data_IF_204273438657
#
_entry.id   IF_204273438657
#
_cell.length_a   1.000
_cell.length_b   1.000
_cell.length_c   1.000
_cell.angle_alpha   90.00
_cell.angle_beta   90.00
_cell.angle_gamma   90.00
#
_symmetry.space_group_name_H-M   'P 1'
#
loop_
_entity.id
_entity.type
_entity.pdbx_description
1 polymer ?
#
# COMPACT_ATOMS: atom_id res chain seq x y z
N UNK A 1 -0.60 14.93 -9.87
CA UNK A 1 0.17 15.60 -9.68
C UNK A 1 1.01 15.84 -8.23
N UNK A 2 -0.13 16.42 -7.50
CA UNK A 2 0.77 16.04 -5.95
C UNK A 2 2.21 15.42 -5.61
N UNK A 3 1.22 14.11 -5.79
CA UNK A 3 2.44 12.79 -5.44
C UNK A 3 3.67 13.17 -6.19
N UNK A 4 3.98 13.49 -7.39
CA UNK A 4 4.51 13.65 -8.05
C UNK A 4 5.73 14.76 -8.02
N UNK A 5 5.16 15.81 -7.64
CA UNK A 5 5.93 17.20 -6.72
C UNK A 5 6.27 17.07 -5.36
N UNK A 6 5.76 15.89 -4.70
CA UNK A 6 6.17 15.80 -3.46
C UNK A 6 7.27 14.88 -3.56
N UNK A 7 7.47 13.69 -4.25
CA UNK A 7 8.35 12.74 -4.11
C UNK A 7 9.70 13.92 -5.35
N UNK A 8 9.61 14.81 -6.07
CA UNK A 8 10.66 14.77 -6.65
C UNK A 8 11.05 16.20 -5.94
N UNK A 9 10.38 16.65 -4.73
CA UNK A 9 11.00 18.07 -3.92
C UNK A 9 11.89 17.28 -2.68
N UNK A 10 11.52 16.20 -2.76
CA UNK A 10 12.01 15.41 -1.06
C UNK A 10 13.22 14.77 -1.32
N UNK A 11 14.33 15.15 -2.61
CA UNK A 11 15.89 15.03 -2.55
C UNK A 11 16.05 13.58 -1.49
N UNK A 12 14.68 12.75 -1.35
CA UNK A 12 14.95 11.32 -0.92
C UNK A 12 13.23 10.47 -0.74
N UNK A 13 13.25 10.30 0.08
CA UNK A 13 11.76 10.06 1.33
C UNK A 13 11.12 11.78 1.63
N UNK A 14 9.95 11.60 0.62
CA UNK A 14 8.93 12.85 1.56
C UNK A 14 9.10 11.91 3.20
N UNK A 15 8.89 13.66 3.98
CA UNK A 15 9.27 13.59 4.92
C UNK A 15 7.62 12.93 5.93
N UNK A 16 6.49 12.50 5.84
CA UNK A 16 5.49 11.87 5.97
C UNK A 16 5.64 10.31 5.79
N UNK A 17 5.91 10.19 4.57
CA UNK A 17 6.38 8.60 4.34
C UNK A 17 7.87 8.13 5.50
N UNK A 18 8.97 9.10 5.35
CA UNK A 18 10.00 8.89 6.52
C UNK A 18 9.47 8.54 7.84
N UNK A 19 8.73 9.72 8.17
CA UNK A 19 7.83 9.21 9.67
C UNK A 19 6.75 7.79 9.72
N UNK A 20 7.03 6.93 9.29
CA UNK A 20 5.97 6.15 9.25
C UNK A 20 7.25 4.81 9.08
N UNK A 21 7.93 4.90 7.86
CA UNK A 21 9.45 3.99 8.05
C UNK A 21 10.83 4.07 9.10
N UNK A 22 10.50 5.44 10.06
CA UNK A 22 11.58 5.56 10.79
C UNK A 22 12.49 6.93 9.92
N UNK A 23 12.87 7.14 10.72
CA UNK A 23 13.90 9.00 10.66
C UNK A 23 14.94 8.65 10.13
N UNK A 24 15.72 7.01 10.29
CA UNK A 24 16.70 7.09 9.56
C UNK A 24 16.43 6.07 8.05
N UNK A 25 15.06 6.03 7.40
CA UNK A 25 15.00 5.19 6.44
C UNK A 25 15.74 6.19 5.20
N UNK A 26 16.14 5.68 4.30
CA UNK A 26 16.73 5.98 3.18
C UNK A 26 16.47 5.32 1.41
N UNK A 27 16.01 6.27 0.41
CA UNK A 27 15.71 5.62 -0.45
C UNK A 27 16.90 5.20 -1.12
N UNK A 28 16.70 4.39 -1.72
CA UNK A 28 17.51 3.28 -2.44
C UNK A 28 17.03 3.06 -4.08
N UNK A 29 15.66 3.28 -4.32
CA UNK A 29 14.81 3.37 -5.13
C UNK A 29 13.52 3.94 -5.73
N UNK A 30 13.14 4.65 -6.29
CA UNK A 30 11.42 4.73 -6.67
C UNK A 30 11.33 4.93 -7.96
N UNK A 31 10.17 4.24 -8.61
CA UNK A 31 9.94 3.74 -10.08
C UNK A 31 8.23 4.10 -10.03
N UNK A 32 7.87 4.85 -10.44
CA UNK A 32 6.77 5.43 -10.72
C UNK A 32 5.67 4.53 -11.73
N UNK A 33 4.74 4.26 -11.05
CA UNK A 33 3.75 3.54 -12.20
C UNK A 33 4.28 1.63 -12.58
N UNK A 34 5.03 1.59 -11.38
CA UNK A 34 5.40 0.13 -11.41
C UNK A 34 4.41 -1.44 -11.17
N UNK A 35 4.22 -1.79 -12.28
CA UNK A 35 3.50 -3.22 -12.57
C UNK A 35 3.61 -4.59 -11.80
N UNK A 36 3.28 -4.91 -11.23
CA UNK A 36 3.51 -6.06 -10.80
C UNK A 36 2.36 -7.39 -10.67
N UNK A 37 2.58 -8.17 -11.68
CA UNK A 37 1.73 -9.16 -11.76
C UNK A 37 1.39 -9.77 -10.46
N UNK A 38 -0.64 -10.61 -10.59
CA UNK A 38 -0.91 -10.92 -9.59
C UNK A 38 -1.59 -12.40 -9.93
N UNK A 39 -1.41 -13.09 -8.98
CA UNK A 39 -2.17 -14.77 -9.01
C UNK A 39 -3.21 -14.93 -9.83
N UNK A 40 -3.86 -15.47 -10.76
CA UNK A 40 -5.24 -15.79 -10.77
C UNK A 40 -6.07 -14.93 -11.68
N UNK A 41 -4.79 -14.24 -12.62
CA UNK A 41 -5.12 -13.66 -13.59
C UNK A 41 -3.84 -12.88 -14.47
N UNK A 42 -4.30 -11.99 -15.93
CA UNK A 42 -3.39 -11.40 -16.71
C UNK A 42 -3.53 -9.74 -16.32
N UNK A 43 -4.19 -9.54 -15.58
CA UNK A 43 -4.45 -7.85 -15.35
C UNK A 43 -3.56 -7.79 -13.78
N UNK A 44 -2.33 -6.47 -13.85
CA UNK A 44 -1.35 -6.26 -12.48
C UNK A 44 -1.77 -5.45 -12.03
N UNK A 45 -0.90 -5.77 -10.76
CA UNK A 45 -1.26 -4.46 -9.74
C UNK A 45 -0.27 -3.17 -10.07
N UNK A 46 -0.73 -1.80 -10.02
CA UNK A 46 0.28 -0.83 -10.49
C UNK A 46 0.22 0.28 -9.30
N UNK A 47 0.93 0.36 -8.42
CA UNK A 47 0.59 1.38 -7.49
C UNK A 47 1.63 2.76 -8.01
N UNK A 48 1.09 3.99 -7.49
CA UNK A 48 1.58 5.24 -7.90
C UNK A 48 3.23 5.46 -8.08
N UNK A 49 3.53 4.75 -6.99
CA UNK A 49 4.87 4.95 -6.53
C UNK A 49 5.78 3.46 -6.11
N UNK A 50 6.49 2.46 -6.74
CA UNK A 50 6.68 1.58 -5.74
C UNK A 50 8.25 2.16 -5.59
N UNK A 51 8.94 1.77 -4.46
CA UNK A 51 10.39 1.87 -3.90
C UNK A 51 10.69 0.83 -3.21
N UNK A 52 12.22 1.35 -3.23
CA UNK A 52 12.96 0.26 -2.27
C UNK A 52 13.81 1.24 -1.32
N UNK A 53 13.31 1.06 -0.15
CA UNK A 53 14.14 1.55 1.27
C UNK A 53 14.84 0.95 1.93
N UNK A 54 16.07 1.68 2.33
CA UNK A 54 16.63 1.07 3.69
C UNK A 54 16.24 1.74 4.78
N UNK A 55 15.98 0.49 5.38
CA UNK A 55 15.24 1.02 6.89
C UNK A 55 16.78 -0.06 8.03
N UNK A 56 17.10 1.10 8.53
CA UNK A 56 17.90 0.60 9.77
C UNK A 56 19.30 -0.32 9.03
N UNK A 57 19.26 -1.91 9.21
CA UNK A 57 19.52 -2.73 8.94
C UNK A 57 19.09 -3.57 7.88
N UNK A 58 17.89 -3.55 7.12
CA UNK A 58 16.74 -3.91 6.52
C UNK A 58 16.37 -3.45 5.30
N UNK A 59 16.35 -3.74 4.15
CA UNK A 59 15.21 -3.26 3.09
C UNK A 59 13.54 -3.70 2.67
N UNK A 60 13.45 -2.80 2.77
CA UNK A 60 12.22 -2.81 2.43
C UNK A 60 11.35 -2.63 0.87
N UNK A 61 10.85 -3.41 0.53
CA UNK A 61 9.44 -3.36 -0.57
C UNK A 61 8.14 -2.69 -0.33
N UNK A 62 8.49 -1.15 -1.04
CA UNK A 62 6.99 0.04 -0.64
C UNK A 62 6.56 0.05 -1.77
N UNK A 63 5.16 -0.40 -1.54
CA UNK A 63 4.32 0.30 -2.25
C UNK A 63 3.02 1.74 -1.84
N UNK A 64 3.33 2.66 -2.86
CA UNK A 64 2.81 4.00 -2.08
C UNK A 64 1.80 3.90 -3.00
N UNK A 65 0.37 4.88 -2.75
CA UNK A 65 -1.18 4.45 -3.46
C UNK A 65 -0.64 6.68 -3.06
N UNK A 66 -1.10 7.00 -3.90
CA UNK A 66 -1.59 8.26 -4.01
C UNK A 66 -3.19 8.58 -3.51
N UNK A 67 -3.57 9.82 -2.85
CA UNK A 67 -5.05 9.51 -2.90
C UNK A 67 -5.09 11.52 -2.77
N UNK A 68 -5.99 11.96 -3.33
CA UNK A 68 -6.96 13.24 -3.49
C UNK A 68 -8.24 13.13 -2.82
N UNK A 69 -8.85 13.24 -3.77
CA UNK A 69 -10.61 13.16 -3.68
C UNK A 69 -11.34 12.03 -4.28
N UNK A 70 -10.70 11.29 -4.83
CA UNK A 70 -11.15 10.03 -5.59
C UNK A 70 -11.23 8.93 -4.49
N UNK A 71 -11.94 7.76 -4.65
CA UNK A 71 -11.76 6.85 -4.01
C UNK A 71 -10.99 5.72 -3.79
N UNK A 72 -10.72 4.96 -3.50
CA UNK A 72 -9.63 3.62 -3.61
C UNK A 72 -10.11 2.15 -5.13
N UNK A 73 -11.23 2.84 -5.66
CA UNK A 73 -11.82 1.92 -6.65
C UNK A 73 -13.08 0.93 -5.97
N UNK A 74 -13.32 0.01 -6.89
CA UNK A 74 -14.21 -0.81 -6.06
C UNK A 74 -14.46 -1.22 -4.75
N UNK A 75 -15.23 -1.80 -4.13
CA UNK A 75 -15.49 -2.71 -2.85
C UNK A 75 -15.10 -4.33 -3.58
N UNK A 76 -14.74 -4.74 -2.33
CA UNK A 76 -14.74 -6.41 -2.76
C UNK A 76 -15.94 -6.91 -3.25
N UNK A 77 -17.12 -6.29 -2.40
CA UNK A 77 -18.75 -7.23 -3.10
C UNK A 77 -18.82 -6.37 -4.22
N UNK A 78 -18.78 -5.15 -4.61
CA UNK A 78 -18.57 -4.94 -6.17
C UNK A 78 -17.40 -5.59 -7.68
N UNK A 79 -16.20 -5.79 -6.89
CA UNK A 79 -15.30 -6.43 -7.62
C UNK A 79 -15.53 -7.86 -7.46
N UNK A 80 -16.62 -8.71 -6.91
CA UNK A 80 -16.64 -10.11 -7.33
C UNK A 80 -18.07 -10.38 -7.20
N UNK A 81 -18.86 -8.86 -8.25
CA UNK A 81 -20.60 -9.35 -8.34
C UNK A 81 -20.26 -10.07 -9.74
N UNK A 82 -19.65 -10.33 -10.51
CA UNK A 82 -19.21 -11.41 -11.58
C UNK A 82 -17.75 -12.34 -11.26
N UNK A 83 -18.24 -12.87 -10.65
CA UNK A 83 -16.73 -13.36 -9.79
C UNK A 83 -16.46 -14.40 -10.92
N UNK A 84 -14.85 -14.81 -11.51
CA UNK A 84 -14.79 -15.49 -12.26
C UNK A 84 -13.77 -16.43 -12.03
N UNK A 85 -13.39 -18.02 -12.31
CA UNK A 85 -12.24 -18.57 -10.82
C UNK A 85 -10.53 -17.62 -10.82
N UNK A 86 -10.59 -17.21 -11.76
CA UNK A 86 -9.34 -16.27 -12.03
C UNK A 86 -9.25 -15.29 -10.45
N UNK A 87 -11.08 -14.34 -10.65
CA UNK A 87 -10.47 -13.24 -9.40
C UNK A 87 -10.85 -13.94 -7.97
N UNK A 88 -11.77 -15.60 -7.92
CA UNK A 88 -11.47 -15.97 -6.66
C UNK A 88 -10.34 -16.73 -6.34
N UNK A 89 -9.40 -16.68 -7.06
CA UNK A 89 -8.50 -17.73 -7.04
C UNK A 89 -7.17 -15.85 -6.50
N UNK A 90 -7.50 -15.39 -7.31
CA UNK A 90 -6.53 -14.16 -6.64
C UNK A 90 -6.79 -13.32 -5.49
N UNK A 91 -8.24 -13.24 -5.02
CA UNK A 91 -8.83 -13.01 -3.86
C UNK A 91 -8.03 -13.78 -2.23
N UNK A 92 -8.51 -14.98 -2.70
CA UNK A 92 -7.90 -16.26 -2.00
C UNK A 92 -6.32 -16.03 -1.70
N UNK A 93 -5.66 -16.08 -2.56
CA UNK A 93 -4.01 -16.15 -2.40
C UNK A 93 -3.70 -15.06 -2.01
N UNK A 94 -4.52 -13.78 -2.44
CA UNK A 94 -3.75 -12.45 -1.36
C UNK A 94 -4.54 -12.50 0.06
N UNK A 95 -5.94 -12.87 0.77
CA UNK A 95 -5.86 -13.47 1.75
C UNK A 95 -5.26 -13.95 2.52
N UNK A 96 -4.60 -15.09 1.78
CA UNK A 96 -3.73 -16.12 2.28
C UNK A 96 -2.06 -15.22 2.53
N UNK A 97 -1.48 -14.58 1.83
CA UNK A 97 -0.24 -14.00 1.98
C UNK A 97 -0.31 -13.30 2.67
N UNK A 98 -1.33 -12.14 2.74
CA UNK A 98 -1.84 -11.46 4.12
C UNK A 98 -2.14 -11.49 5.83
N UNK A 99 -2.32 -12.89 5.40
CA UNK A 99 -2.44 -13.43 6.77
C UNK A 99 -4.38 -13.61 7.65
N UNK A 100 -5.15 -13.18 6.42
CA UNK A 100 -6.46 -12.39 6.50
C UNK A 100 -7.63 -13.56 6.34
N UNK A 101 -8.31 -13.50 6.80
CA UNK A 101 -9.57 -14.22 6.91
C UNK A 101 -10.02 -14.51 5.24
N UNK A 102 -10.17 -15.19 4.86
CA UNK A 102 -11.31 -15.46 3.26
C UNK A 102 -12.79 -16.19 3.45
N UNK A 103 -13.67 -15.31 2.66
CA UNK A 103 -13.68 -14.11 2.42
C UNK A 103 -13.39 -13.47 3.16
N UNK A 104 -13.00 -11.98 2.74
CA UNK A 104 -12.98 -10.62 3.34
C UNK A 104 -14.29 -9.51 3.02
N UNK A 105 -14.78 -9.31 4.20
CA UNK A 105 -15.85 -8.42 3.99
C UNK A 105 -16.22 -7.60 3.11
N UNK A 106 -17.38 -7.29 2.17
CA UNK A 106 -17.94 -7.37 0.77
C UNK A 106 -17.66 -5.74 0.88
N UNK A 107 -17.34 -4.88 1.90
CA UNK A 107 -17.57 -3.01 1.59
C UNK A 107 -15.49 -2.90 1.90
N UNK A 108 -14.90 -3.84 1.88
CA UNK A 108 -13.53 -3.37 1.98
C UNK A 108 -12.88 -3.29 0.94
N UNK A 109 -12.17 -2.49 0.60
CA UNK A 109 -11.59 -1.55 -0.85
C UNK A 109 -10.70 -2.79 -1.83
N UNK A 110 -10.95 -3.08 -2.96
CA UNK A 110 -10.27 -4.38 -3.40
C UNK A 110 -8.62 -3.81 -4.05
N UNK A 111 -8.30 -2.31 -3.97
CA UNK A 111 -6.76 -1.62 -4.38
C UNK A 111 -6.08 -1.88 -2.88
N UNK A 112 -6.78 -1.22 -1.56
CA UNK A 112 -6.01 -2.03 -0.52
C UNK A 112 -4.99 -3.47 -0.63
N UNK A 113 -6.22 -4.78 -0.84
CA UNK A 113 -5.16 -5.85 -0.53
C UNK A 113 -4.93 -6.14 -2.21
N UNK A 114 -4.70 -5.46 -2.97
CA UNK A 114 -4.18 -5.93 -3.96
C UNK A 114 -2.55 -4.86 -4.72
N UNK A 115 -2.94 -3.74 -3.96
CA UNK A 115 -1.37 -2.67 -3.53
C UNK A 115 -0.33 -3.92 -2.28
N UNK A 116 -0.81 -3.86 -1.72
CA UNK A 116 -0.60 -4.85 -0.50
C UNK A 116 0.13 -6.12 -1.06
N UNK A 117 -0.60 -6.62 -1.84
CA UNK A 117 -0.16 -7.99 -2.61
C UNK A 117 1.21 -7.91 -3.45
N UNK A 118 1.21 -6.79 -4.39
CA UNK A 118 2.23 -6.40 -4.77
C UNK A 118 3.23 -6.05 -3.96
N UNK A 119 3.62 -4.87 -2.87
CA UNK A 119 4.71 -4.92 -1.97
C UNK A 119 5.06 -6.52 -1.90
N UNK A 120 4.51 -7.26 -1.62
CA UNK A 120 4.75 -8.81 -0.64
C UNK A 120 5.22 -9.50 -2.22
N UNK A 121 4.94 -9.58 -3.20
CA UNK A 121 5.50 -10.11 -4.34
C UNK A 121 6.95 -9.30 -4.66
N UNK A 122 6.56 -8.26 -4.73
CA UNK A 122 8.25 -7.79 -5.09
C UNK A 122 9.27 -7.45 -3.95
N UNK A 123 8.95 -7.77 -2.31
CA UNK A 123 9.86 -8.31 -1.47
C UNK A 123 10.22 -9.31 -1.71
N UNK A 124 9.83 -10.30 -2.75
CA UNK A 124 9.77 -12.23 -2.51
C UNK A 124 10.92 -11.75 -3.56
N UNK A 125 10.78 -11.02 -4.67
CA UNK A 125 11.60 -10.85 -6.56
C UNK A 125 12.37 -9.82 -5.79
N UNK A 126 12.54 -9.35 -5.14
CA UNK A 126 13.83 -8.11 -4.21
C UNK A 126 14.69 -8.45 -3.20
N UNK A 127 14.13 -9.85 -2.82
CA UNK A 127 15.16 -10.37 -1.48
C UNK A 127 14.55 -9.51 -0.10
N UNK A 128 13.87 -8.86 -0.30
CA UNK A 128 13.43 -7.84 0.91
C UNK A 128 13.36 -8.33 2.60
N UNK A 129 13.73 -7.88 3.20
CA UNK A 129 13.71 -8.54 4.75
C UNK A 129 11.80 -8.04 5.16
N UNK A 130 11.15 -7.28 4.51
CA UNK A 130 9.79 -6.72 5.39
C UNK A 130 9.34 -6.11 3.78
N UNK A 131 8.03 -5.45 3.75
CA UNK A 131 7.67 -5.06 2.69
C UNK A 131 6.24 -3.50 3.55
N UNK A 132 6.20 -3.04 2.72
CA UNK A 132 5.16 -1.95 3.08
C UNK A 132 4.40 -1.34 2.09
N UNK A 133 2.89 -1.24 2.44
CA UNK A 133 1.57 -0.24 1.79
C UNK A 133 1.54 0.55 1.86
N UNK A 134 1.79 2.02 1.90
CA UNK A 134 1.58 3.29 2.45
C UNK A 134 0.65 4.17 2.00
N UNK A 135 -0.49 4.14 2.09
CA UNK A 135 -1.39 5.68 1.63
C UNK A 135 -1.04 6.73 1.93
N UNK A 136 -0.56 7.80 0.68
CA UNK A 136 -0.05 8.89 0.45
C UNK A 136 -1.18 9.60 0.50
N UNK A 137 -1.72 10.29 1.33
CA UNK A 137 -3.13 10.96 0.99
C UNK A 137 -2.71 12.80 1.12
N UNK A 138 -3.12 13.13 -0.01
CA UNK A 138 -3.05 15.16 -0.07
C UNK A 138 -4.35 15.27 0.49
N UNK A 139 -5.42 14.77 1.06
CA UNK A 139 -6.70 15.05 1.79
C UNK A 139 -6.33 15.56 2.78
N UNK A 140 -5.99 16.87 2.98
CA UNK A 140 -6.66 17.56 4.37
C UNK A 140 -8.04 17.02 4.87
N UNK A 141 -8.41 16.52 4.80
CA UNK A 141 -10.38 15.93 5.30
C UNK A 141 -9.54 14.16 5.88
N UNK A 142 -8.49 14.12 5.35
CA UNK A 142 -7.89 12.56 5.15
C UNK A 142 -9.52 11.60 4.82
N UNK A 143 -9.81 12.26 3.77
CA UNK A 143 -10.50 11.35 2.90
C UNK A 143 -10.43 10.02 2.70
N UNK A 144 -11.18 9.14 2.83
CA UNK A 144 -11.08 7.60 2.43
C UNK A 144 -10.06 7.13 3.49
N UNK A 145 -9.99 7.58 4.90
CA UNK A 145 -8.80 6.88 6.41
C UNK A 145 -9.66 5.87 6.72
N UNK A 146 -11.16 5.96 6.86
CA UNK A 146 -11.67 4.67 7.18
C UNK A 146 -11.70 3.95 6.60
N UNK A 147 -11.51 3.77 5.20
CA UNK A 147 -11.39 2.54 4.19
C UNK A 147 -10.17 1.73 4.33
N UNK A 148 -9.43 2.37 4.71
CA UNK A 148 -7.51 2.37 5.28
C UNK A 148 -8.03 1.33 6.52
N UNK A 149 -8.79 2.16 7.25
CA UNK A 149 -8.67 1.70 9.11
C UNK A 149 -9.61 0.42 8.79
N UNK A 150 -10.48 0.53 8.15
CA UNK A 150 -11.49 -1.55 8.09
C UNK A 150 -10.70 -1.89 7.61
N UNK A 151 -9.98 -2.03 6.73
CA UNK A 151 -8.45 -2.70 6.21
C UNK A 151 -8.02 -3.31 7.28
N UNK A 152 -7.21 -1.87 7.86
CA UNK A 152 -6.06 -2.24 9.25
C UNK A 152 -7.15 -3.57 10.10
N UNK A 153 -8.05 -3.42 10.31
CA UNK A 153 -9.07 -4.09 11.35
C UNK A 153 -9.33 -5.05 10.84
N UNK A 154 -9.78 -5.52 9.44
CA UNK A 154 -9.54 -6.85 9.08
C UNK A 154 -8.35 -7.89 9.26
N UNK A 155 -7.05 -7.25 9.11
CA UNK A 155 -5.81 -7.77 9.38
C UNK A 155 -5.74 -8.21 10.77
N UNK A 156 -6.60 -7.60 11.72
CA UNK A 156 -6.28 -7.54 13.51
C UNK A 156 -5.55 -6.28 13.79
N UNK A 157 -5.75 -5.35 13.21
CA UNK A 157 -4.69 -4.02 13.50
C UNK A 157 -5.33 -2.94 13.72
N UNK A 158 -4.61 -2.05 14.60
CA UNK A 158 -5.85 -0.73 14.28
C UNK A 158 -4.59 -0.18 13.62
N UNK A 159 -5.60 1.08 13.06
CA UNK A 159 -4.66 1.84 11.66
C UNK A 159 -4.96 3.04 12.72
N UNK A 160 -3.50 3.68 12.70
CA UNK A 160 -2.86 5.01 13.16
C UNK A 160 -2.68 5.95 11.88
N UNK A 161 -3.10 7.37 11.42
CA UNK A 161 -2.76 8.54 10.93
C UNK A 161 -1.00 8.48 11.24
N UNK A 162 0.04 8.92 9.96
CA UNK A 162 1.44 8.85 10.36
C UNK A 162 2.13 8.22 11.41
N UNK A 163 1.64 7.09 11.55
CA UNK A 163 2.34 5.85 12.61
C UNK A 163 2.38 4.77 11.35
N UNK A 164 3.84 4.25 11.89
CA UNK A 164 3.63 2.35 11.01
C UNK A 164 2.75 1.52 12.04
N UNK A 165 1.93 0.79 11.01
CA UNK A 165 0.66 -0.15 11.19
C UNK A 165 1.61 -1.81 11.12
N UNK A 166 2.58 -2.30 12.01
CA UNK A 166 3.26 -3.12 11.56
C UNK A 166 2.43 -4.59 11.44
N UNK A 167 2.73 -5.66 11.14
CA UNK A 167 1.97 -7.17 11.02
C UNK A 167 2.86 -8.00 10.41
N UNK A 168 3.20 -9.13 11.92
CA UNK A 168 4.14 -10.23 11.03
C UNK A 168 2.99 -10.86 9.94
N UNK A 169 3.65 -11.16 8.94
CA UNK A 169 2.93 -12.40 8.33
C UNK A 169 3.12 -13.71 8.04
N UNK A 170 2.27 -14.71 7.63
CA UNK A 170 2.17 -16.23 7.59
C UNK A 170 3.91 -16.65 6.94
N UNK A 171 4.75 -15.88 6.55
CA UNK A 171 5.57 -16.46 5.73
C UNK A 171 7.12 -15.97 6.54
N UNK A 172 6.79 -15.42 7.64
CA UNK A 172 7.58 -14.84 8.32
C UNK A 172 8.11 -13.12 8.30
N UNK A 173 8.00 -12.39 7.44
CA UNK A 173 8.32 -11.20 6.85
C UNK A 173 7.21 -10.59 7.26
N UNK A 174 7.84 -9.09 7.87
CA UNK A 174 6.91 -7.78 8.78
C UNK A 174 6.14 -7.27 7.12
N UNK A 175 5.30 -6.58 7.61
CA UNK A 175 4.14 -6.09 6.95
C UNK A 175 3.98 -4.99 7.83
N UNK A 176 4.31 -3.37 6.83
CA UNK A 176 4.11 -2.26 7.68
C UNK A 176 3.03 -1.47 6.96
N UNK A 177 2.04 -0.98 7.68
CA UNK A 177 1.02 -0.26 6.71
C UNK A 177 1.19 0.95 7.67
N UNK A 178 0.72 1.89 6.47
CA UNK A 178 0.61 3.35 7.03
C UNK A 178 -0.12 4.32 6.25
N UNK A 179 -0.57 5.09 6.85
CA UNK A 179 -1.50 6.64 6.18
C UNK A 179 -0.63 7.86 6.47
N UNK A 180 0.56 8.19 5.03
CA UNK A 180 0.68 9.32 5.69
C UNK A 180 -0.10 10.74 4.76
N UNK A 181 -0.13 11.34 5.79
CA UNK A 181 -0.82 13.13 5.24
C UNK A 181 0.09 13.63 4.63
N UNK A 182 -0.32 14.08 3.35
CA UNK A 182 0.70 14.71 2.26
C UNK A 182 0.39 16.03 2.39
N UNK A 183 1.94 16.98 2.13
CA UNK A 183 2.08 17.81 2.83
C UNK A 183 0.97 19.30 1.54
N UNK A 184 0.45 19.80 1.93
CA UNK A 184 -0.75 21.15 1.19
C UNK A 184 -0.34 21.85 0.24
N UNK A 185 1.20 21.87 0.28
CA UNK A 185 1.98 23.01 -0.40
C UNK A 185 1.73 21.93 -1.79
N UNK A 186 2.04 20.76 -1.80
CA UNK A 186 1.72 19.99 -3.22
C UNK A 186 0.85 20.05 -3.76
N UNK A 187 -0.76 20.58 -3.28
CA UNK A 187 -2.02 19.76 -3.77
C UNK A 187 -2.41 21.04 -5.10
N UNK A 188 -1.96 22.21 -4.52
CA UNK A 188 -2.14 23.31 -5.57
C UNK A 188 -0.84 23.62 -6.73
N UNK A 189 -1.28 24.34 -7.79
CA UNK A 189 -0.47 24.31 -8.97
C UNK A 189 0.08 26.43 -8.38
N UNK A 190 1.34 26.50 -8.24
CA UNK A 190 1.94 27.50 -8.77
C UNK A 190 1.30 28.21 -9.93
#
# INVERSE_FOLDING_TARGET
MAMARSWEAANGLPKEIQAILGKNSELLLAIPEHKVPLPGGRRESQCDVFALVAIADRIASVAVEGKVNEPFGPTIGDWLIRPTPGRIKRLTTICEMLGGAYPPPPELRYQLFHRTAAALIEAGRFNTDSAAMIVHSFSQEHRWYDDFHAFCSYLGLEGERGKAVPKQLPDGRELILGWATGDRRYIEPE
#
